data_IF_538550187749
#
_entry.id   IF_538550187749
#
_cell.length_a   1.000
_cell.length_b   1.000
_cell.length_c   1.000
_cell.angle_alpha   90.00
_cell.angle_beta   90.00
_cell.angle_gamma   90.00
#
_symmetry.space_group_name_H-M   'P 1'
#
loop_
_entity.id
_entity.type
_entity.pdbx_description
1 polymer ?
#
# COMPACT_ATOMS: atom_id res chain seq x y z
N UNK A 1 16.62 8.75 -24.56
CA UNK A 1 16.38 7.09 -24.55
C UNK A 1 16.20 7.48 -22.54
N UNK A 2 14.72 7.48 -22.34
CA UNK A 2 14.45 7.04 -20.97
C UNK A 2 13.73 6.15 -21.06
N UNK A 3 14.29 4.80 -20.35
CA UNK A 3 12.76 3.56 -20.02
C UNK A 3 11.93 4.48 -18.94
N UNK A 4 10.59 4.67 -19.31
CA UNK A 4 9.86 4.65 -18.27
C UNK A 4 9.65 3.66 -17.46
N UNK A 5 10.13 3.28 -16.57
CA UNK A 5 9.98 1.42 -15.94
C UNK A 5 9.00 1.71 -15.33
N UNK A 6 7.78 0.60 -15.72
CA UNK A 6 6.46 0.43 -15.28
C UNK A 6 6.48 0.68 -13.87
N UNK A 7 5.82 1.30 -13.00
CA UNK A 7 5.27 1.34 -11.76
C UNK A 7 5.23 -0.22 -11.23
N UNK A 8 5.45 -1.30 -10.12
CA UNK A 8 4.95 -2.46 -9.69
C UNK A 8 4.06 -2.07 -9.13
N UNK A 9 2.95 -3.39 -10.17
CA UNK A 9 1.59 -3.48 -9.55
C UNK A 9 1.61 -3.68 -7.84
N UNK A 10 2.44 -4.40 -7.79
CA UNK A 10 2.87 -4.87 -6.10
C UNK A 10 4.14 -4.84 -5.54
N UNK A 11 4.20 -4.54 -4.51
CA UNK A 11 5.78 -4.34 -3.46
C UNK A 11 5.51 -5.41 -2.24
N UNK A 12 6.36 -5.80 -1.41
CA UNK A 12 6.41 -6.20 -0.12
C UNK A 12 7.22 -5.23 0.74
N UNK A 13 7.05 -5.41 1.84
CA UNK A 13 7.65 -4.34 2.69
C UNK A 13 8.08 -5.31 4.48
N UNK A 14 8.77 -5.49 4.82
CA UNK A 14 8.89 -5.82 6.46
C UNK A 14 8.89 -5.35 7.32
N UNK A 15 8.05 -5.08 7.89
CA UNK A 15 7.69 -3.97 9.22
C UNK A 15 9.30 -3.78 10.12
N UNK A 16 9.66 -2.33 10.56
CA UNK A 16 10.65 -2.45 11.57
C UNK A 16 10.00 -1.81 12.40
N UNK A 17 11.09 -2.06 13.71
CA UNK A 17 10.46 -1.31 14.45
C UNK A 17 10.46 0.13 14.81
N UNK A 18 9.29 0.70 15.00
CA UNK A 18 8.31 1.95 15.42
C UNK A 18 7.53 2.41 13.52
N UNK A 19 7.71 1.46 12.93
CA UNK A 19 6.53 1.79 11.72
C UNK A 19 5.56 1.46 12.32
N UNK A 20 4.83 2.81 11.49
CA UNK A 20 3.18 2.58 11.48
C UNK A 20 2.68 2.82 10.45
N UNK A 21 1.62 1.96 10.54
CA UNK A 21 0.63 1.49 8.90
C UNK A 21 0.34 2.75 8.04
N UNK A 22 0.43 3.89 8.90
CA UNK A 22 -0.30 5.34 7.82
C UNK A 22 1.06 5.86 7.81
N UNK A 23 2.16 6.01 8.01
CA UNK A 23 3.28 6.15 7.16
C UNK A 23 4.10 5.50 6.09
N UNK A 24 3.22 3.92 6.05
CA UNK A 24 3.76 3.32 5.54
C UNK A 24 3.24 3.52 3.82
N UNK A 25 1.68 3.78 4.25
CA UNK A 25 0.77 3.99 3.16
C UNK A 25 0.91 5.31 2.75
N UNK A 26 1.05 6.16 3.44
CA UNK A 26 1.73 7.64 2.69
C UNK A 26 2.82 7.62 1.92
N UNK A 27 4.04 6.78 2.48
CA UNK A 27 4.86 6.95 1.89
C UNK A 27 5.19 6.17 1.03
N UNK A 28 4.36 5.10 0.19
CA UNK A 28 3.87 3.89 -0.94
C UNK A 28 3.02 5.12 -1.46
N UNK A 29 2.12 6.04 -1.23
CA UNK A 29 1.13 6.31 -2.21
C UNK A 29 0.04 5.37 -2.14
N UNK A 30 -0.65 4.64 -1.44
CA UNK A 30 -1.36 3.96 -1.05
C UNK A 30 -2.74 4.25 -0.54
N UNK A 31 -4.34 3.63 -0.21
CA UNK A 31 -4.82 3.67 0.86
C UNK A 31 -4.72 3.05 2.06
N UNK A 32 -4.28 3.86 3.02
CA UNK A 32 -4.39 2.83 4.50
C UNK A 32 -5.31 1.94 4.68
N UNK A 33 -6.62 1.98 4.01
CA UNK A 33 -7.78 0.95 4.48
C UNK A 33 -7.58 -0.17 3.91
N UNK A 34 -7.43 0.25 2.26
CA UNK A 34 -6.93 -0.92 1.37
C UNK A 34 -5.89 -1.48 1.99
N UNK A 35 -4.61 -1.06 1.99
CA UNK A 35 -3.35 -1.50 2.58
C UNK A 35 -3.60 -2.50 3.62
N UNK A 36 -4.40 -2.32 4.54
CA UNK A 36 -5.28 -2.76 5.68
C UNK A 36 -5.85 -4.29 5.39
N UNK A 37 -6.77 -4.12 4.53
CA UNK A 37 -7.59 -5.27 3.79
C UNK A 37 -6.73 -6.41 3.18
N UNK A 38 -5.60 -5.50 2.44
CA UNK A 38 -4.87 -6.47 1.30
C UNK A 38 -4.14 -7.54 2.45
N UNK A 39 -3.95 -6.92 3.81
CA UNK A 39 -3.24 -7.59 4.54
C UNK A 39 -3.81 -8.35 5.98
N UNK A 40 -5.00 -8.59 5.75
CA UNK A 40 -6.08 -8.24 6.72
C UNK A 40 -5.68 -8.27 8.42
N UNK A 41 -5.22 -7.02 7.98
CA UNK A 41 -4.79 -6.47 9.48
C UNK A 41 -5.81 -5.75 9.84
N UNK A 42 -6.71 -5.83 11.06
CA UNK A 42 -7.97 -5.17 11.53
C UNK A 42 -7.62 -4.08 12.21
N UNK A 43 -6.51 -3.71 13.06
CA UNK A 43 -5.82 -2.51 13.23
C UNK A 43 -4.57 -1.92 12.44
N UNK A 44 -4.47 -0.91 12.30
CA UNK A 44 -3.45 -0.42 11.57
C UNK A 44 -2.05 0.20 12.31
N UNK A 45 -2.99 0.56 13.72
CA UNK A 45 -2.27 1.07 14.76
C UNK A 45 -1.21 -0.22 15.37
N UNK A 46 -2.04 -1.44 15.46
CA UNK A 46 -1.13 -2.59 15.36
C UNK A 46 -0.06 -3.47 14.71
N UNK A 47 1.22 -3.14 14.12
CA UNK A 47 1.94 -3.32 13.71
C UNK A 47 2.63 -4.54 14.15
N UNK A 48 3.53 -5.88 13.54
CA UNK A 48 4.52 -6.49 14.26
C UNK A 48 5.63 -6.41 13.51
N UNK A 49 6.54 -6.12 14.20
CA UNK A 49 7.86 -6.08 13.81
C UNK A 49 8.55 -7.64 12.92
N UNK A 50 9.14 -7.28 11.79
CA UNK A 50 9.30 -8.68 11.06
C UNK A 50 8.09 -8.77 10.45
N UNK A 51 6.62 -8.51 10.13
CA UNK A 51 5.69 -8.95 9.36
C UNK A 51 5.69 -8.50 8.13
N UNK A 52 5.77 -8.77 6.85
CA UNK A 52 5.59 -8.84 5.62
C UNK A 52 4.57 -8.11 5.27
N UNK A 53 4.69 -6.81 5.29
CA UNK A 53 3.36 -6.29 4.07
C UNK A 53 3.13 -6.50 2.52
N UNK A 54 2.10 -7.00 2.19
CA UNK A 54 1.78 -6.68 0.74
C UNK A 54 1.25 -5.53 0.36
N UNK A 55 2.47 -4.94 -0.58
CA UNK A 55 1.28 -3.54 -0.59
C UNK A 55 0.68 -3.68 -2.47
N UNK A 56 -0.47 -3.67 -2.75
CA UNK A 56 -0.90 -3.70 -4.13
C UNK A 56 -1.02 -2.50 -4.83
N UNK A 57 -0.37 -1.88 -5.36
CA UNK A 57 -0.16 -0.66 -6.16
C UNK A 57 -2.13 -0.51 -6.95
N UNK A 58 -1.78 -1.52 -7.54
CA UNK A 58 -3.19 -1.43 -8.71
C UNK A 58 -4.50 -1.51 -7.74
N UNK A 59 -4.53 -1.86 -6.74
CA UNK A 59 -5.62 -2.01 -6.00
C UNK A 59 -5.81 -0.86 -4.78
N UNK A 60 -4.86 -0.16 -4.26
CA UNK A 60 -4.75 0.11 -3.04
C UNK A 60 -4.30 1.85 -3.71
N UNK A 61 -3.65 2.38 -4.70
CA UNK A 61 -3.39 3.39 -5.35
C UNK A 61 -4.30 4.91 -4.72
N UNK A 62 -3.78 5.60 -4.45
CA UNK A 62 -4.45 6.96 -4.20
C UNK A 62 -4.26 7.26 -5.74
N UNK A 63 -4.90 7.44 -6.59
CA UNK A 63 -5.04 8.21 -8.18
C UNK A 63 -6.19 9.10 -7.80
N UNK A 64 -5.73 10.72 -8.18
CA UNK A 64 -6.70 11.53 -8.50
C UNK A 64 -7.75 11.22 -9.78
N UNK A 65 -7.57 10.10 -10.62
CA UNK A 65 -8.41 9.49 -11.38
C UNK A 65 -9.00 8.29 -11.71
N UNK A 66 -9.22 8.17 -10.17
CA UNK A 66 -9.97 6.33 -10.61
C UNK A 66 -10.98 6.54 -9.29
N UNK A 67 -11.89 7.57 -9.55
CA UNK A 67 -13.24 8.28 -9.42
C UNK A 67 -13.70 7.21 -10.85
N UNK A 68 -13.15 6.65 -11.81
CA UNK A 68 -13.96 6.64 -13.28
C UNK A 68 -13.53 5.03 -13.28
N UNK A 69 -12.86 4.19 -12.71
CA UNK A 69 -13.26 2.84 -12.97
C UNK A 69 -13.51 1.83 -12.00
N UNK A 70 -14.32 2.33 -10.63
CA UNK A 70 -15.11 1.92 -9.70
C UNK A 70 -16.29 1.33 -9.88
N UNK A 71 -16.49 2.17 -11.29
CA UNK A 71 -18.27 1.71 -11.53
C UNK A 71 -18.10 1.01 -13.22
N UNK A 72 -18.01 -0.22 -12.81
CA UNK A 72 -18.18 -1.50 -13.85
C UNK A 72 -19.22 -2.35 -13.14
#
# INVERSE_FOLDING_TARGET
GGAIAPLPTSQTYVVQQGDKMVYLAASFGVDLLCLARTNAIGNPDYLRVGETLRINYAECRITSTEVADAFH
#
